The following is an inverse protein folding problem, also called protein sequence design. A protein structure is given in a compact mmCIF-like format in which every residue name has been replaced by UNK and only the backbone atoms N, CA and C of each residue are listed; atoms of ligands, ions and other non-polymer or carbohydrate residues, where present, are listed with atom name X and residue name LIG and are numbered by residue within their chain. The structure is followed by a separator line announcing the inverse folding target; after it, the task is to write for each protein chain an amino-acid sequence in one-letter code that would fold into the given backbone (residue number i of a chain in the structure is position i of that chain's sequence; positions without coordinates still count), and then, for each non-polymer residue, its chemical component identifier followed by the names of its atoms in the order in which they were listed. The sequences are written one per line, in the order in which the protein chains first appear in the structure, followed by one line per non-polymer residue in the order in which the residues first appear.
data_IF_515834180281
#
_entry.id   IF_515834180281
#
_cell.length_a   1.000
_cell.length_b   1.000
_cell.length_c   1.000
_cell.angle_alpha   90.00
_cell.angle_beta   90.00
_cell.angle_gamma   90.00
#
_symmetry.space_group_name_H-M   'P 1'
#
loop_
_entity.id
_entity.type
_entity.pdbx_description
1 polymer ?
#
# COMPACT_ATOMS: atom_id res chain seq x y z
N UNK A 1 -7.90 -13.18 5.22
CA UNK A 1 -6.79 -13.15 5.35
C UNK A 1 -6.06 -12.86 6.91
N UNK A 2 -5.61 -13.62 6.97
CA UNK A 2 -4.58 -13.88 8.72
C UNK A 2 -3.78 -12.72 8.75
N UNK A 3 -3.79 -11.65 9.56
CA UNK A 3 -2.69 -10.35 9.81
C UNK A 3 -1.42 -11.55 9.81
N UNK A 4 -0.05 -10.85 9.06
CA UNK A 4 0.96 -12.18 9.87
C UNK A 4 1.36 -11.22 11.34
N UNK A 5 1.16 -9.78 11.32
CA UNK A 5 1.85 -8.94 12.24
C UNK A 5 0.54 -8.30 12.86
N UNK A 6 0.90 -8.30 14.57
CA UNK A 6 -0.17 -8.14 16.07
C UNK A 6 -1.23 -6.69 16.07
N UNK A 7 -0.04 -5.88 14.71
CA UNK A 7 -0.41 -4.69 14.54
C UNK A 7 -0.50 -4.31 13.21
N UNK A 8 -1.31 -3.76 12.43
CA UNK A 8 -1.75 -3.08 11.50
C UNK A 8 -1.08 -2.02 10.75
N UNK A 9 -0.28 -2.36 9.43
CA UNK A 9 0.93 -1.33 9.25
C UNK A 9 -0.01 -0.35 8.59
N UNK A 10 -1.19 -1.07 7.67
CA UNK A 10 -2.14 0.12 6.44
C UNK A 10 -3.23 -0.02 7.47
N UNK A 11 -4.06 0.29 8.04
CA UNK A 11 -5.38 0.88 7.84
C UNK A 11 -6.36 1.27 6.63
N UNK A 12 -7.51 0.40 6.31
CA UNK A 12 -8.72 0.64 5.77
C UNK A 12 -8.57 2.46 5.68
N UNK A 13 -9.41 3.32 4.44
CA UNK A 13 -9.34 4.47 4.51
C UNK A 13 -11.03 5.03 4.99
N UNK A 14 -11.05 5.75 5.46
CA UNK A 14 -12.21 6.32 6.73
C UNK A 14 -12.95 6.60 4.97
N UNK A 15 -12.78 7.78 3.95
CA UNK A 15 -13.20 8.41 3.00
C UNK A 15 -12.61 7.62 1.35
N UNK A 16 -13.22 7.16 0.80
CA UNK A 16 -12.80 6.55 -0.55
C UNK A 16 -12.21 5.55 -0.18
N UNK A 17 -12.01 4.48 -1.47
CA UNK A 17 -11.01 3.71 -1.62
C UNK A 17 -9.98 3.04 -1.46
N UNK A 18 -9.00 1.96 -0.80
CA UNK A 18 -7.45 2.28 -0.36
C UNK A 18 -6.97 1.91 0.81
N UNK A 19 -6.09 2.22 1.47
CA UNK A 19 -5.34 2.09 2.60
C UNK A 19 -4.20 2.85 2.65
N UNK A 20 -4.20 3.43 4.28
CA UNK A 20 -3.22 4.23 4.83
C UNK A 20 -2.35 3.73 5.42
N UNK A 21 -1.30 4.60 5.63
CA UNK A 21 -0.19 4.02 7.07
C UNK A 21 -0.76 4.54 8.36
N UNK A 22 -0.84 4.09 8.99
CA UNK A 22 -0.82 3.90 10.43
C UNK A 22 -0.21 3.62 11.26
N UNK A 23 0.84 2.99 11.05
CA UNK A 23 2.02 2.41 11.90
C UNK A 23 3.73 3.06 11.60
N UNK A 24 4.32 3.08 12.49
CA UNK A 24 5.88 3.54 12.14
C UNK A 24 6.41 3.13 10.61
N UNK A 25 5.99 1.57 10.67
CA UNK A 25 6.50 0.67 10.09
C UNK A 25 5.97 0.98 8.48
N UNK A 26 4.37 0.97 8.35
CA UNK A 26 3.71 1.37 7.07
C UNK A 26 3.76 2.78 6.18
N UNK A 27 4.53 4.12 7.64
CA UNK A 27 4.87 5.01 7.12
C UNK A 27 6.47 4.79 5.94
N UNK A 28 7.49 3.98 7.38
CA UNK A 28 8.67 3.42 6.83
C UNK A 28 8.96 3.24 5.39
N UNK A 29 8.40 2.36 4.94
CA UNK A 29 7.60 1.61 3.98
C UNK A 29 7.48 2.38 2.60
N UNK A 30 6.44 3.76 2.94
CA UNK A 30 5.71 4.03 2.23
C UNK A 30 6.40 5.60 1.57
N UNK A 31 7.27 5.51 2.53
CA UNK A 31 8.60 6.91 2.31
C UNK A 31 9.65 6.58 1.99
N UNK A 32 10.13 5.30 2.37
CA UNK A 32 11.60 4.90 1.20
C UNK A 32 11.21 4.36 0.14
N UNK A 33 9.67 3.95 -0.24
CA UNK A 33 9.16 3.94 -1.65
C UNK A 33 9.51 4.76 -2.70
N UNK A 34 8.60 6.44 -1.69
CA UNK A 34 8.30 7.40 -2.51
C UNK A 34 9.87 8.13 -2.89
N UNK A 35 10.87 7.90 -2.09
CA UNK A 35 12.28 8.23 -2.20
C UNK A 35 13.14 7.71 -2.90
N UNK A 36 13.01 5.78 -3.30
CA UNK A 36 13.37 5.02 -4.05
C UNK A 36 12.98 4.70 -4.93
N UNK A 37 12.09 4.91 -5.30
CA UNK A 37 11.35 4.52 -7.11
C UNK A 37 11.76 5.87 -8.01
N UNK A 38 11.85 7.05 -7.63
CA UNK A 38 12.53 8.57 -8.33
C UNK A 38 14.14 8.57 -8.42
N UNK A 39 14.71 7.47 -7.29
CA UNK A 39 16.20 7.57 -7.70
C UNK A 39 16.64 6.44 -8.78
N UNK A 40 15.39 5.82 -8.37
CA UNK A 40 15.94 4.43 -9.98
C UNK A 40 15.20 5.19 -11.05
N UNK A 41 14.38 6.01 -10.96
CA UNK A 41 14.13 6.36 -12.32
C UNK A 41 14.86 7.54 -12.88
N UNK A 42 16.38 7.95 -11.78
CA UNK A 42 17.18 9.01 -12.60
C UNK A 42 18.34 8.39 -12.62
N UNK A 43 18.43 7.11 -11.86
CA UNK A 43 19.70 6.55 -11.93
C UNK A 43 19.89 5.43 -13.48
N UNK A 44 18.47 5.03 -13.95
CA UNK A 44 18.42 4.32 -15.53
C UNK A 44 18.18 4.89 -16.40
N UNK A 45 18.56 5.00 -17.54
CA UNK A 45 18.14 5.32 -18.82
C UNK A 45 16.44 5.21 -19.13
N UNK A 46 15.93 6.24 -19.86
CA UNK A 46 14.47 5.90 -20.20
C UNK A 46 14.31 4.62 -20.53
N UNK A 47 15.22 4.53 -21.66
CA UNK A 47 14.95 3.08 -22.60
C UNK A 47 15.36 1.79 -22.25
N UNK A 48 15.83 1.71 -20.68
CA UNK A 48 16.30 0.71 -20.28
C UNK A 48 15.42 -0.15 -19.80
N UNK A 49 15.03 -1.77 -20.42
CA UNK A 49 14.09 -1.90 -19.45
C UNK A 49 14.50 -3.02 -18.18
N UNK A 50 15.47 -2.71 -18.14
CA UNK A 50 15.83 -3.19 -16.33
C UNK A 50 15.52 -1.81 -15.39
N UNK A 51 15.07 -0.56 -15.88
CA UNK A 51 14.24 -0.03 -15.16
C UNK A 51 12.74 -0.19 -14.92
N UNK A 52 11.96 -0.31 -15.95
CA UNK A 52 10.78 -0.80 -15.48
C UNK A 52 10.47 -1.82 -15.16
N UNK A 53 11.20 -2.96 -15.41
CA UNK A 53 11.65 -3.93 -14.29
C UNK A 53 11.43 -3.97 -12.97
N UNK A 54 12.82 -3.33 -12.54
CA UNK A 54 13.20 -2.97 -10.99
C UNK A 54 11.42 -1.97 -10.37
N UNK A 55 11.38 -1.12 -11.31
CA UNK A 55 10.03 -0.47 -10.80
C UNK A 55 8.77 -0.95 -10.96
N UNK A 56 8.40 -1.95 -11.62
CA UNK A 56 7.32 -3.21 -11.01
C UNK A 56 7.54 -4.25 -10.42
N UNK A 57 8.78 -4.29 -10.09
CA UNK A 57 8.66 -5.15 -9.01
C UNK A 57 8.89 -4.37 -7.81
N UNK A 58 9.64 -3.10 -7.42
CA UNK A 58 9.00 -2.37 -6.12
C UNK A 58 7.66 -2.26 -6.04
N UNK A 59 6.53 -2.48 -6.79
CA UNK A 59 5.60 -1.74 -7.09
C UNK A 59 4.67 -3.13 -6.58
N UNK A 60 4.97 -4.52 -6.75
CA UNK A 60 4.51 -5.45 -6.55
C UNK A 60 4.95 -6.19 -4.74
N UNK A 61 5.88 -5.56 -4.43
CA UNK A 61 6.75 -6.01 -3.35
C UNK A 61 5.91 -4.76 -2.49
N UNK A 62 5.97 -3.66 -2.42
CA UNK A 62 4.63 -2.66 -2.27
C UNK A 62 3.17 -3.44 -1.81
N UNK A 63 2.81 -3.80 -2.95
CA UNK A 63 1.35 -4.56 -3.00
C UNK A 63 1.19 -5.42 -1.36
N UNK A 64 2.36 -6.39 -2.47
CA UNK A 64 2.53 -7.75 -1.42
C UNK A 64 2.41 -7.36 0.23
N UNK A 65 3.21 -6.17 0.23
CA UNK A 65 3.20 -5.67 2.02
C UNK A 65 1.98 -5.57 2.35
N UNK A 66 1.58 -4.44 1.92
CA UNK A 66 0.25 -3.62 1.75
C UNK A 66 -0.86 -4.97 2.16
N UNK A 67 -0.81 -6.15 1.37
CA UNK A 67 -1.95 -6.89 1.42
C UNK A 67 -1.53 -8.54 2.76
N UNK A 68 -0.35 -8.52 3.14
CA UNK A 68 -0.29 -9.48 4.10
C UNK A 68 0.30 -8.24 5.51
N UNK A 69 0.63 -6.86 5.79
CA UNK A 69 0.57 -6.42 6.34
C UNK A 69 -0.90 -5.41 7.06
N UNK A 70 -1.72 -4.92 5.87
CA UNK A 70 -2.82 -4.09 6.30
C UNK A 70 -3.66 -4.86 6.56
N UNK A 71 -5.12 -3.78 6.93
CA UNK A 71 -6.41 -4.17 6.65
C UNK A 71 -6.64 -4.87 5.13
N UNK A 72 -8.14 -5.44 4.50
CA UNK A 72 -8.48 -5.72 3.63
C UNK A 72 -8.62 -4.07 2.74
N UNK A 73 -8.20 -3.39 1.49
CA UNK A 73 -8.29 -2.14 1.01
C UNK A 73 -10.18 -2.16 0.70
N UNK A 74 -10.57 -0.89 1.17
CA UNK A 74 -11.51 -0.45 0.83
C UNK A 74 -12.14 0.53 1.49
N UNK A 75 -13.39 1.19 1.95
CA UNK A 75 -13.52 2.17 3.06
C UNK A 75 -14.66 1.76 3.96
N UNK A 76 -14.32 2.38 5.37
CA UNK A 76 -14.76 2.64 6.29
C UNK A 76 -16.45 2.88 6.06
N UNK A 77 -16.61 3.91 5.57
CA UNK A 77 -18.14 4.45 5.19
C UNK A 77 -19.14 3.53 4.60
N UNK A 78 -18.22 2.74 3.18
CA UNK A 78 -18.98 1.94 2.45
C UNK A 78 -19.60 0.92 3.63
N UNK A 79 -18.80 0.53 4.25
CA UNK A 79 -19.23 -0.87 5.14
C UNK A 79 -20.17 0.00 6.40
N UNK A 80 -20.10 1.06 7.00
CA UNK A 80 -21.03 1.58 7.73
C UNK A 80 -22.12 1.98 6.97
N UNK A 81 -22.04 2.27 5.65
CA UNK A 81 -23.72 2.52 4.71
C UNK A 81 -24.58 1.77 4.90
N UNK A 82 -23.37 0.06 4.72
CA UNK A 82 -24.26 -1.42 4.16
C UNK A 82 -24.95 -1.65 5.86
N UNK A 83 -23.73 -1.42 6.61
CA UNK A 83 -24.72 -2.08 8.06
C UNK A 83 -26.08 -1.16 8.55
N UNK A 84 -25.89 0.27 8.10
CA UNK A 84 -27.40 1.21 8.56
C UNK A 84 -28.50 0.49 7.24
N UNK A 85 -28.19 0.05 6.33
CA UNK A 85 -29.19 -0.16 5.29
C UNK A 85 -29.93 -1.65 5.71
N UNK A 86 -28.84 -3.24 6.17
CA UNK A 86 -29.23 -4.28 6.86
C UNK A 86 -30.04 -4.18 8.16
N UNK A 87 -30.23 -3.02 8.69
CA UNK A 87 -31.13 -3.14 10.04
C UNK A 87 -31.78 -2.25 9.83
#
# INVERSE_FOLDING_TARGET
MKRLTKKAWFHKRRIGWGVSPASLEGWLVTVGFIIIAPLVGMHYSEESITRYVILIAMAVILIAIILLTGEAPGSELWDELKKKNDR
#
